data_IF_375745074408
#
_entry.id   IF_375745074408
#
_cell.length_a   1.000
_cell.length_b   1.000
_cell.length_c   1.000
_cell.angle_alpha   90.00
_cell.angle_beta   90.00
_cell.angle_gamma   90.00
#
_symmetry.space_group_name_H-M   'P 1'
#
loop_
_entity.id
_entity.type
_entity.pdbx_description
1 polymer ?
#
# COMPACT_ATOMS: atom_id res chain seq x y z
N UNK A 1 -24.67 -15.02 -15.06
CA UNK A 1 -24.52 -15.23 -13.51
C UNK A 1 -25.88 -16.01 -13.69
N UNK A 2 -25.67 -17.56 -12.39
CA UNK A 2 -26.39 -18.28 -11.99
C UNK A 2 -27.07 -17.98 -10.98
N UNK A 3 -28.32 -18.33 -10.13
CA UNK A 3 -28.80 -18.19 -9.63
C UNK A 3 -28.21 -18.34 -7.98
N UNK A 4 -27.37 -18.91 -7.89
CA UNK A 4 -26.60 -19.47 -6.60
C UNK A 4 -25.52 -18.32 -6.67
N UNK A 5 -24.75 -17.76 -7.60
CA UNK A 5 -23.88 -17.05 -7.84
C UNK A 5 -24.81 -15.62 -7.28
N UNK A 6 -25.82 -15.36 -7.72
CA UNK A 6 -26.76 -14.10 -7.45
C UNK A 6 -27.00 -13.57 -6.07
N UNK A 7 -27.83 -14.92 -5.22
CA UNK A 7 -27.81 -15.13 -3.87
C UNK A 7 -27.00 -14.57 -3.05
N UNK A 8 -25.39 -14.99 -3.03
CA UNK A 8 -24.22 -14.60 -2.27
C UNK A 8 -23.68 -13.33 -2.40
N UNK A 9 -23.93 -12.78 -3.87
CA UNK A 9 -23.46 -11.55 -4.75
C UNK A 9 -24.68 -10.31 -4.09
N UNK A 10 -26.05 -10.74 -3.69
CA UNK A 10 -27.06 -9.76 -3.30
C UNK A 10 -26.50 -8.69 -1.87
N UNK A 11 -25.75 -9.31 -1.10
CA UNK A 11 -25.52 -8.30 -0.26
C UNK A 11 -24.14 -7.22 -0.44
N UNK A 12 -23.49 -7.99 -0.92
CA UNK A 12 -22.35 -7.02 -1.46
C UNK A 12 -23.15 -5.96 -2.52
N UNK A 13 -23.81 -5.89 -3.39
CA UNK A 13 -24.38 -5.06 -4.60
C UNK A 13 -25.83 -4.37 -3.84
N UNK A 14 -25.86 -4.84 -2.67
CA UNK A 14 -26.55 -3.77 -1.58
C UNK A 14 -25.76 -2.94 -0.87
N UNK A 15 -24.68 -3.49 -0.16
CA UNK A 15 -24.13 -2.35 0.21
C UNK A 15 -22.92 -1.78 -0.33
N UNK A 16 -22.95 -2.13 -1.88
CA UNK A 16 -22.17 -1.22 -2.85
C UNK A 16 -20.69 -1.21 -2.84
N UNK A 17 -20.37 -2.55 -2.45
CA UNK A 17 -19.28 -3.17 -2.30
C UNK A 17 -18.62 -4.26 -3.39
N UNK A 18 -19.46 -4.06 -4.50
CA UNK A 18 -19.38 -4.45 -5.80
C UNK A 18 -18.84 -3.75 -7.28
N UNK A 19 -17.52 -4.44 -7.88
CA UNK A 19 -17.29 -3.31 -8.82
C UNK A 19 -18.81 -3.47 -10.21
N UNK A 20 -18.14 -2.46 -10.74
CA UNK A 20 -19.03 -1.95 -11.97
C UNK A 20 -19.60 -3.10 -12.60
N UNK A 21 -18.31 -3.71 -13.13
CA UNK A 21 -18.56 -4.71 -13.83
C UNK A 21 -19.74 -6.16 -13.31
N UNK A 22 -19.25 -6.65 -12.18
CA UNK A 22 -19.90 -7.64 -11.28
C UNK A 22 -21.41 -6.88 -11.25
N UNK A 23 -21.17 -5.52 -10.71
CA UNK A 23 -22.76 -4.90 -10.73
C UNK A 23 -23.63 -4.80 -11.76
N UNK A 24 -23.07 -4.83 -12.76
CA UNK A 24 -23.98 -4.88 -14.45
C UNK A 24 -24.08 -6.07 -14.85
N UNK A 25 -23.33 -7.54 -13.87
CA UNK A 25 -23.70 -8.53 -13.83
C UNK A 25 -24.84 -9.48 -13.43
N UNK A 26 -24.75 -8.47 -11.86
CA UNK A 26 -25.83 -8.42 -11.03
C UNK A 26 -26.99 -8.54 -12.07
N UNK A 27 -26.91 -6.92 -12.28
CA UNK A 27 -28.80 -6.05 -12.78
C UNK A 27 -28.93 -7.07 -13.79
N UNK A 28 -28.53 -7.27 -14.76
CA UNK A 28 -28.68 -8.28 -16.02
C UNK A 28 -29.67 -9.34 -15.53
N UNK A 29 -28.91 -10.12 -14.32
CA UNK A 29 -29.55 -11.30 -14.24
C UNK A 29 -31.20 -10.91 -12.99
N UNK A 30 -31.17 -9.88 -12.76
CA UNK A 30 -32.20 -9.39 -12.14
C UNK A 30 -33.21 -8.96 -12.99
N UNK A 31 -33.20 -8.84 -14.24
CA UNK A 31 -34.10 -8.16 -15.33
C UNK A 31 -34.39 -9.86 -15.86
N UNK A 32 -34.15 -10.98 -15.36
CA UNK A 32 -34.39 -12.47 -15.71
C UNK A 32 -34.90 -13.06 -14.82
N UNK A 33 -34.53 -12.99 -13.42
CA UNK A 33 -35.05 -13.53 -12.68
C UNK A 33 -36.00 -12.79 -11.75
N UNK A 34 -37.37 -13.61 -11.49
CA UNK A 34 -38.37 -12.46 -10.28
C UNK A 34 -37.67 -13.62 -8.83
N UNK A 35 -36.95 -14.77 -8.89
CA UNK A 35 -36.53 -15.05 -7.87
C UNK A 35 -35.80 -14.21 -6.87
N UNK A 36 -34.64 -13.92 -7.80
CA UNK A 36 -33.65 -13.11 -7.10
C UNK A 36 -34.04 -11.40 -6.76
N UNK A 37 -35.07 -11.01 -7.38
CA UNK A 37 -36.23 -9.68 -7.30
C UNK A 37 -36.53 -9.69 -6.34
N UNK A 38 -37.01 -10.77 -6.19
CA UNK A 38 -37.90 -10.96 -4.48
C UNK A 38 -37.02 -11.22 -3.39
N UNK A 39 -35.58 -11.61 -3.51
CA UNK A 39 -34.87 -12.03 -2.69
C UNK A 39 -34.27 -10.25 -2.66
N UNK A 40 -33.83 -9.44 -3.19
CA UNK A 40 -33.41 -8.46 -2.99
C UNK A 40 -34.37 -7.31 -2.40
N UNK A 41 -35.88 -7.26 -2.85
CA UNK A 41 -36.60 -6.54 -2.27
C UNK A 41 -36.68 -7.20 -0.63
N UNK A 42 -36.57 -8.14 0.19
CA UNK A 42 -36.50 -8.31 1.63
C UNK A 42 -35.21 -8.23 1.92
N UNK A 43 -34.43 -7.70 1.44
CA UNK A 43 -33.39 -7.41 2.36
C UNK A 43 -33.46 -5.72 1.97
N UNK A 44 -34.31 -5.29 0.98
CA UNK A 44 -34.33 -3.94 1.20
C UNK A 44 -35.33 -3.36 2.14
N UNK A 45 -36.57 -4.23 2.23
CA UNK A 45 -37.61 -4.03 3.31
C UNK A 45 -37.35 -4.24 5.04
N UNK A 46 -36.35 -5.37 5.05
CA UNK A 46 -35.59 -5.70 6.08
C UNK A 46 -34.43 -4.21 6.56
N UNK A 47 -34.16 -3.62 5.59
CA UNK A 47 -33.29 -2.35 5.85
C UNK A 47 -34.29 -1.19 6.16
N UNK A 48 -35.15 -0.96 5.87
CA UNK A 48 -36.40 0.36 6.36
C UNK A 48 -37.09 -0.28 7.26
N UNK A 49 -37.38 -1.27 7.76
CA UNK A 49 -37.71 -2.10 9.00
C UNK A 49 -37.05 -1.76 10.38
N UNK A 50 -35.25 -1.73 9.84
CA UNK A 50 -34.68 -1.37 11.45
C UNK A 50 -34.35 0.23 10.95
N UNK A 51 -34.55 1.14 10.30
CA UNK A 51 -34.38 2.55 9.88
C UNK A 51 -35.36 3.00 10.86
N UNK A 52 -36.33 2.31 10.77
CA UNK A 52 -38.07 2.17 11.12
C UNK A 52 -37.87 2.53 12.79
N UNK A 53 -37.24 1.54 12.98
CA UNK A 53 -37.14 1.48 14.86
C UNK A 53 -36.23 1.70 15.67
N UNK A 54 -35.69 2.78 15.01
CA UNK A 54 -35.16 3.81 16.12
C UNK A 54 -33.50 2.87 16.72
N UNK A 55 -33.07 1.91 16.46
CA UNK A 55 -31.91 1.52 16.79
C UNK A 55 -30.62 1.84 16.62
N UNK A 56 -30.60 3.15 16.17
CA UNK A 56 -29.57 3.79 16.30
C UNK A 56 -29.12 4.07 17.63
N UNK A 57 -28.10 3.95 18.49
CA UNK A 57 -27.19 4.16 19.59
C UNK A 57 -26.65 5.43 19.04
N UNK A 58 -26.70 6.70 19.91
CA UNK A 58 -26.17 8.31 19.89
C UNK A 58 -25.10 8.06 20.22
N UNK A 59 -23.98 8.20 20.00
CA UNK A 59 -22.34 8.50 20.21
C UNK A 59 -22.40 9.12 21.47
N UNK A 60 -21.69 9.30 22.59
CA UNK A 60 -21.89 10.35 23.03
C UNK A 60 -21.36 11.78 22.68
N UNK A 61 -21.34 12.74 23.64
CA UNK A 61 -21.14 14.27 23.01
C UNK A 61 -19.44 13.90 23.04
N UNK A 62 -18.90 13.10 24.28
CA UNK A 62 -17.46 13.34 24.55
C UNK A 62 -16.85 12.04 23.73
N UNK A 63 -17.32 11.37 23.34
CA UNK A 63 -16.98 10.39 21.70
C UNK A 63 -16.83 11.34 20.76
N UNK A 64 -17.59 12.05 20.38
CA UNK A 64 -18.03 12.98 19.13
C UNK A 64 -16.90 13.78 19.29
N UNK A 65 -16.81 14.59 20.41
CA UNK A 65 -15.53 16.14 20.47
C UNK A 65 -14.30 15.23 20.47
N UNK A 66 -13.92 13.68 21.14
CA UNK A 66 -13.04 13.31 20.89
C UNK A 66 -12.25 12.93 19.59
N UNK A 67 -12.93 12.29 18.85
CA UNK A 67 -13.21 12.29 17.02
C UNK A 67 -13.02 13.41 16.79
N UNK A 68 -13.85 14.42 16.88
CA UNK A 68 -13.41 15.96 16.19
C UNK A 68 -11.86 16.57 16.38
N UNK A 69 -11.72 15.92 17.81
CA UNK A 69 -10.05 16.57 18.62
C UNK A 69 -9.12 15.76 16.94
N UNK A 70 -9.49 14.43 17.30
CA UNK A 70 -8.20 13.74 16.33
C UNK A 70 -8.44 14.49 14.85
N UNK A 71 -9.07 14.35 14.51
CA UNK A 71 -9.50 14.73 13.06
C UNK A 71 -9.07 16.27 12.59
N UNK A 72 -8.88 16.95 13.81
CA UNK A 72 -8.74 18.55 13.55
C UNK A 72 -6.92 18.48 13.84
N UNK A 73 -6.74 17.47 14.85
CA UNK A 73 -5.26 17.71 14.83
C UNK A 73 -4.51 17.21 13.63
N UNK A 74 -5.15 16.61 12.78
CA UNK A 74 -4.36 15.94 11.57
C UNK A 74 -4.87 17.02 10.67
N UNK A 75 -5.14 17.57 10.72
CA UNK A 75 -5.80 19.11 9.69
C UNK A 75 -5.27 20.06 9.92
N UNK A 76 -4.45 20.11 10.99
CA UNK A 76 -3.92 21.84 11.90
C UNK A 76 -2.67 22.11 11.33
N UNK A 77 -2.58 21.50 10.00
CA UNK A 77 -0.42 21.79 10.07
C UNK A 77 -0.52 23.32 8.84
N UNK A 78 -1.44 23.60 9.54
CA UNK A 78 -1.70 25.60 8.63
C UNK A 78 -1.17 26.12 10.28
N UNK A 79 0.43 26.84 10.09
CA UNK A 79 0.89 27.82 11.23
C UNK A 79 0.12 28.86 11.07
N UNK A 80 -0.90 29.08 12.43
CA UNK A 80 -1.30 30.27 12.60
C UNK A 80 -0.25 31.22 12.85
N UNK A 81 0.24 31.66 11.40
CA UNK A 81 1.44 32.79 11.72
C UNK A 81 0.48 33.86 12.44
N UNK A 82 0.73 34.47 13.23
CA UNK A 82 0.39 35.85 14.10
C UNK A 82 1.25 36.69 13.40
N UNK A 83 0.57 37.03 11.90
CA UNK A 83 1.37 38.15 11.45
C UNK A 83 1.10 39.62 11.91
N UNK A 84 0.86 39.83 13.02
CA UNK A 84 0.54 41.38 13.15
C UNK A 84 1.83 42.21 14.21
N UNK A 85 2.80 41.41 14.20
CA UNK A 85 3.83 42.55 15.04
C UNK A 85 5.20 42.31 14.27
N UNK A 86 5.80 42.07 13.44
CA UNK A 86 7.02 41.59 12.85
C UNK A 86 7.40 42.55 12.16
N UNK A 87 6.81 43.69 11.89
CA UNK A 87 7.29 44.85 11.14
C UNK A 87 8.15 45.52 10.96
N UNK A 88 9.23 45.74 12.09
CA UNK A 88 9.82 46.38 12.71
C UNK A 88 11.56 45.84 13.23
N UNK A 89 11.45 45.33 12.59
CA UNK A 89 13.17 44.55 12.47
C UNK A 89 13.40 44.70 11.39
N UNK A 90 15.14 44.93 11.71
CA UNK A 90 16.18 45.31 10.84
C UNK A 90 16.51 44.31 9.18
N UNK A 91 17.34 44.46 8.43
CA UNK A 91 17.32 43.85 7.18
C UNK A 91 18.17 42.68 7.49
N UNK A 92 18.48 42.64 8.83
CA UNK A 92 19.52 40.83 9.17
C UNK A 92 18.57 39.80 9.35
N UNK A 93 17.17 39.84 9.74
CA UNK A 93 16.59 39.21 10.10
C UNK A 93 15.80 38.54 8.67
N UNK A 94 15.72 38.80 7.71
CA UNK A 94 15.58 38.45 6.31
C UNK A 94 16.09 37.38 5.74
N UNK A 95 17.63 37.47 5.96
CA UNK A 95 18.53 36.57 5.35
C UNK A 95 18.79 35.07 6.52
N UNK A 96 18.36 35.71 7.85
CA UNK A 96 18.11 34.30 8.48
C UNK A 96 16.81 33.79 8.56
N UNK A 97 15.55 34.19 8.12
CA UNK A 97 14.58 33.61 7.83
C UNK A 97 14.69 32.80 6.51
N UNK A 98 15.22 33.37 5.59
CA UNK A 98 15.24 33.13 4.25
C UNK A 98 15.78 31.48 4.38
N UNK A 99 17.39 31.55 5.34
CA UNK A 99 18.51 30.11 5.36
C UNK A 99 17.34 29.41 6.31
N UNK A 100 16.55 29.81 7.28
CA UNK A 100 15.84 28.95 8.29
C UNK A 100 14.91 27.87 7.00
N UNK A 101 13.57 28.91 6.20
CA UNK A 101 13.37 28.52 5.08
C UNK A 101 13.52 27.50 4.45
N UNK A 102 14.66 27.48 3.53
CA UNK A 102 15.84 26.92 2.77
C UNK A 102 16.39 25.44 3.96
N UNK A 103 16.61 25.80 4.70
CA UNK A 103 16.88 24.37 5.72
C UNK A 103 15.65 23.86 5.80
N UNK A 104 14.45 23.34 6.32
CA UNK A 104 13.36 23.35 6.21
C UNK A 104 13.03 22.66 4.86
N UNK A 105 12.82 23.55 4.30
CA UNK A 105 12.79 23.20 2.60
C UNK A 105 13.43 21.77 2.30
N UNK A 106 15.02 21.91 2.51
CA UNK A 106 16.11 21.01 2.01
C UNK A 106 15.83 20.02 2.85
N UNK A 107 15.49 19.87 4.01
CA UNK A 107 15.35 18.32 5.08
C UNK A 107 13.55 17.90 4.81
N UNK A 108 12.58 18.90 4.80
CA UNK A 108 11.29 18.14 4.70
C UNK A 108 10.70 17.79 3.42
N UNK A 109 11.35 17.60 2.28
CA UNK A 109 11.07 17.20 0.98
C UNK A 109 11.49 16.09 0.88
N UNK A 110 12.85 15.23 1.19
CA UNK A 110 13.13 14.54 1.09
C UNK A 110 12.28 13.43 2.09
N UNK A 111 11.81 13.25 3.42
CA UNK A 111 11.51 13.07 4.00
C UNK A 111 9.85 12.49 3.73
N UNK A 112 9.18 13.50 3.34
CA UNK A 112 7.79 13.36 2.49
C UNK A 112 7.94 12.43 1.19
N UNK A 113 9.01 12.75 0.22
CA UNK A 113 9.39 11.42 -0.77
C UNK A 113 9.60 9.93 -0.19
N UNK A 114 10.25 9.73 0.74
CA UNK A 114 10.52 8.34 1.74
C UNK A 114 9.15 7.89 1.48
N UNK A 115 8.52 8.99 2.70
CA UNK A 115 7.26 7.96 3.10
C UNK A 115 6.36 7.96 1.92
N UNK A 116 6.25 9.02 0.87
CA UNK A 116 5.00 8.43 -0.40
C UNK A 116 5.67 7.53 -1.22
N UNK A 117 6.78 6.96 -1.21
CA UNK A 117 7.65 5.55 -1.96
C UNK A 117 6.88 4.44 -1.29
N UNK A 118 7.49 4.43 0.12
CA UNK A 118 7.25 2.99 1.09
C UNK A 118 5.33 3.37 1.56
N UNK A 119 4.56 4.33 1.37
CA UNK A 119 3.48 3.43 1.02
C UNK A 119 3.07 3.34 -0.10
N UNK A 120 3.52 3.39 -1.19
CA UNK A 120 3.03 2.87 -2.55
C UNK A 120 3.96 1.25 -2.36
N UNK A 121 4.73 1.22 -1.92
CA UNK A 121 5.69 0.09 -2.06
C UNK A 121 4.38 -1.02 -1.11
N UNK A 122 3.73 -0.55 0.05
CA UNK A 122 3.00 -1.35 0.97
C UNK A 122 1.77 -2.14 0.26
N UNK A 123 1.08 -0.85 -0.30
CA UNK A 123 0.06 -0.45 -1.34
C UNK A 123 0.47 -1.68 -2.60
N UNK A 124 1.29 -1.48 -3.64
CA UNK A 124 1.66 -2.67 -3.92
C UNK A 124 2.03 -3.65 -3.52
N UNK A 125 2.27 -4.13 -2.17
CA UNK A 125 2.54 -5.20 -1.59
C UNK A 125 1.00 -5.69 -1.43
N UNK A 126 0.24 -5.03 -0.39
CA UNK A 126 -1.20 -5.48 -0.49
C UNK A 126 -1.78 -5.89 -1.77
N UNK A 127 -2.10 -5.22 -2.66
CA UNK A 127 -2.45 -5.74 -4.03
C UNK A 127 -1.85 -6.93 -4.50
N UNK A 128 -1.15 -7.17 -4.24
CA UNK A 128 0.49 -8.61 -4.67
C UNK A 128 -0.55 -9.51 -4.24
N UNK A 129 -1.16 -9.52 -2.67
CA UNK A 129 -2.06 -10.49 -1.82
C UNK A 129 -3.13 -11.56 -2.60
N UNK A 130 -3.36 -9.98 -3.32
CA UNK A 130 -4.76 -10.62 -3.32
C UNK A 130 -5.01 -11.77 -5.06
N UNK A 131 -5.93 -13.05 -5.09
CA UNK A 131 -5.96 -13.68 -5.96
C UNK A 131 -5.17 -13.66 -7.34
N UNK A 132 -4.20 -14.44 -7.70
CA UNK A 132 -4.14 -14.19 -9.50
C UNK A 132 -3.11 -12.81 -8.92
N UNK A 133 -2.73 -12.16 -8.55
CA UNK A 133 -2.06 -10.81 -8.54
C UNK A 133 -0.57 -11.34 -7.89
N UNK A 134 -0.08 -12.09 -7.48
CA UNK A 134 1.17 -12.83 -6.64
C UNK A 134 2.37 -12.49 -7.41
N UNK A 135 2.12 -13.63 -8.39
CA UNK A 135 3.24 -13.14 -9.41
C UNK A 135 3.06 -13.70 -10.80
N UNK A 136 3.50 -12.97 -11.96
CA UNK A 136 3.43 -13.08 -13.04
C UNK A 136 4.42 -14.65 -13.62
N UNK A 137 4.83 -14.88 -13.06
CA UNK A 137 6.12 -16.16 -12.96
C UNK A 137 6.34 -16.95 -11.34
N UNK A 138 5.31 -18.10 -11.59
CA UNK A 138 5.49 -18.72 -10.51
C UNK A 138 6.59 -19.88 -10.76
N UNK A 139 7.70 -19.83 -9.90
CA UNK A 139 8.85 -21.08 -10.01
C UNK A 139 9.52 -20.32 -8.97
N UNK A 140 9.90 -21.73 -8.21
CA UNK A 140 11.13 -21.68 -7.02
C UNK A 140 12.63 -21.53 -7.40
N UNK A 141 12.80 -21.93 -8.80
CA UNK A 141 14.02 -21.90 -9.45
C UNK A 141 14.49 -20.81 -9.85
N UNK A 142 15.29 -20.06 -9.37
CA UNK A 142 16.02 -18.53 -9.71
C UNK A 142 16.40 -19.06 -11.29
N UNK A 143 16.78 -20.16 -11.83
CA UNK A 143 16.94 -20.26 -13.69
C UNK A 143 15.77 -19.72 -14.67
N UNK A 144 14.75 -20.42 -13.97
CA UNK A 144 13.51 -19.70 -14.59
C UNK A 144 13.11 -18.12 -14.52
N UNK A 145 13.08 -17.98 -13.08
CA UNK A 145 12.42 -16.43 -12.25
C UNK A 145 13.50 -15.21 -13.20
N UNK A 146 14.72 -15.50 -13.52
CA UNK A 146 16.09 -14.45 -13.70
C UNK A 146 16.02 -14.25 -15.39
N UNK A 147 15.76 -15.23 -15.82
CA UNK A 147 15.39 -15.44 -17.58
C UNK A 147 14.56 -14.43 -17.95
N UNK A 148 12.74 -14.86 -16.80
CA UNK A 148 11.72 -14.34 -17.15
C UNK A 148 11.63 -12.71 -17.48
N UNK A 149 12.88 -12.15 -16.80
CA UNK A 149 12.98 -10.66 -16.81
C UNK A 149 13.69 -10.10 -17.78
N UNK A 150 13.95 -10.80 -18.69
CA UNK A 150 14.74 -10.59 -19.56
C UNK A 150 14.35 -10.28 -20.65
N UNK A 151 14.15 -8.40 -21.25
CA UNK A 151 13.50 -8.20 -22.32
C UNK A 151 12.59 -7.08 -21.67
N UNK A 152 11.81 -7.61 -20.41
CA UNK A 152 10.92 -6.81 -19.77
C UNK A 152 11.36 -5.95 -18.97
N UNK A 153 12.45 -5.51 -18.24
CA UNK A 153 13.22 -4.53 -17.72
C UNK A 153 14.76 -4.13 -18.12
N UNK A 154 15.61 -2.99 -18.34
CA UNK A 154 16.46 -2.73 -18.80
C UNK A 154 17.30 -2.99 -17.67
N UNK A 155 16.93 -3.56 -16.69
CA UNK A 155 18.30 -4.62 -15.69
C UNK A 155 18.13 -5.96 -15.27
N UNK A 156 19.01 -6.30 -14.48
CA UNK A 156 18.95 -7.76 -14.18
C UNK A 156 19.21 -7.97 -13.06
N UNK A 157 17.65 -8.09 -12.37
CA UNK A 157 17.53 -8.12 -10.80
C UNK A 157 18.49 -9.38 -10.28
N UNK A 158 18.71 -9.50 -9.00
CA UNK A 158 19.45 -10.23 -8.14
C UNK A 158 19.01 -11.13 -7.57
N UNK A 159 18.14 -12.46 -8.52
CA UNK A 159 17.32 -13.45 -8.15
C UNK A 159 17.82 -14.40 -7.65
N UNK A 160 18.05 -15.25 -6.73
CA UNK A 160 18.38 -16.20 -6.13
C UNK A 160 17.36 -16.85 -4.76
N UNK A 161 17.62 -18.08 -4.80
CA UNK A 161 16.97 -19.14 -4.56
C UNK A 161 17.58 -18.91 -2.30
N UNK A 162 16.87 -18.59 -1.64
CA UNK A 162 17.27 -18.75 -0.35
C UNK A 162 16.21 -19.50 0.88
N UNK A 163 15.76 -21.05 -0.16
CA UNK A 163 15.26 -21.92 0.94
C UNK A 163 15.90 -22.28 1.84
N UNK A 164 17.64 -22.55 2.07
CA UNK A 164 18.05 -23.50 2.75
C UNK A 164 18.57 -22.41 4.15
N UNK A 165 17.61 -21.18 3.91
CA UNK A 165 17.91 -20.19 5.00
C UNK A 165 16.46 -19.92 5.93
N UNK A 166 15.34 -20.76 4.91
CA UNK A 166 14.02 -20.38 5.25
C UNK A 166 13.34 -18.97 4.64
N UNK A 167 14.17 -18.95 3.42
CA UNK A 167 13.09 -17.86 2.22
C UNK A 167 12.83 -18.20 0.95
N UNK A 168 12.46 -19.61 0.48
CA UNK A 168 12.38 -19.84 -0.48
C UNK A 168 11.38 -19.34 -1.43
N UNK A 169 12.25 -19.27 -2.67
CA UNK A 169 11.56 -18.03 -3.53
C UNK A 169 10.14 -19.24 -4.45
N UNK A 170 9.49 -17.93 -4.84
CA UNK A 170 8.07 -18.28 -4.91
C UNK A 170 7.68 -18.01 -6.38
N UNK A 171 8.40 -16.73 -6.75
CA UNK A 171 8.69 -16.15 -8.33
C UNK A 171 8.81 -14.82 -8.16
N UNK A 172 8.18 -14.24 -9.33
CA UNK A 172 8.78 -12.85 -9.93
C UNK A 172 7.41 -12.12 -10.87
N UNK A 173 7.58 -11.11 -10.29
CA UNK A 173 6.31 -10.06 -11.20
C UNK A 173 7.42 -8.79 -11.63
N UNK A 174 6.17 -8.51 -12.63
CA UNK A 174 6.51 -6.51 -12.92
C UNK A 174 5.92 -5.85 -12.08
N UNK A 175 6.42 -4.88 -11.53
CA UNK A 175 5.53 -3.90 -10.97
C UNK A 175 6.05 -2.19 -11.20
N UNK A 176 4.92 -1.54 -11.24
CA UNK A 176 5.32 0.15 -11.10
C UNK A 176 5.61 0.82 -9.65
N UNK A 177 6.18 1.30 -9.47
CA UNK A 177 6.88 2.06 -8.19
C UNK A 177 7.31 3.54 -8.58
N UNK A 178 6.80 4.84 -8.23
CA UNK A 178 7.46 5.92 -8.20
C UNK A 178 7.12 6.31 -9.95
N UNK A 179 6.67 5.79 -11.06
CA UNK A 179 6.34 5.99 -12.50
C UNK A 179 7.42 5.09 -13.46
N UNK A 180 8.52 3.71 -12.30
CA UNK A 180 9.03 3.15 -12.86
C UNK A 180 9.02 1.38 -12.93
N UNK A 181 9.02 1.01 -13.97
CA UNK A 181 9.44 -0.56 -13.64
C UNK A 181 10.26 -1.23 -12.95
N UNK A 182 9.96 -2.10 -11.85
CA UNK A 182 10.35 -2.45 -11.12
C UNK A 182 10.31 -4.02 -10.60
N UNK A 183 11.51 -4.95 -10.37
CA UNK A 183 11.24 -6.45 -10.22
C UNK A 183 10.73 -6.26 -9.11
N UNK A 184 9.70 -7.22 -8.91
CA UNK A 184 9.31 -7.35 -7.44
C UNK A 184 9.36 -9.17 -7.87
N UNK A 185 10.37 -9.51 -6.28
CA UNK A 185 10.65 -11.00 -6.45
C UNK A 185 9.85 -11.31 -5.11
N UNK A 186 8.97 -12.60 -5.49
CA UNK A 186 8.60 -13.10 -4.19
C UNK A 186 9.16 -14.26 -3.22
N UNK A 187 9.39 -14.15 -2.22
CA UNK A 187 9.90 -15.33 -1.03
C UNK A 187 9.04 -15.30 -0.31
N UNK A 188 8.74 -16.37 0.02
CA UNK A 188 7.70 -17.12 1.33
C UNK A 188 8.43 -17.14 2.75
N UNK A 189 7.97 -16.90 4.04
CA UNK A 189 8.28 -17.48 5.31
C UNK A 189 7.50 -17.62 6.00
N UNK A 190 7.74 -19.20 6.46
CA UNK A 190 6.09 -20.02 6.40
C UNK A 190 4.93 -19.82 5.88
N UNK A 191 4.17 -18.83 6.96
CA UNK A 191 2.62 -18.71 5.92
C UNK A 191 2.25 -17.13 5.05
N UNK A 192 3.60 -16.24 5.22
CA UNK A 192 3.50 -14.83 4.72
C UNK A 192 4.59 -15.15 3.48
N UNK A 193 4.15 -13.98 2.74
CA UNK A 193 5.09 -13.96 1.44
C UNK A 193 5.90 -12.51 1.93
N UNK A 194 6.84 -12.10 1.18
CA UNK A 194 7.88 -11.65 0.99
C UNK A 194 7.97 -10.43 -0.31
N UNK A 195 7.60 -9.64 -0.64
CA UNK A 195 7.86 -8.67 -1.90
C UNK A 195 9.39 -8.30 -1.52
N UNK A 196 10.24 -8.10 -2.56
CA UNK A 196 11.52 -7.70 -2.68
C UNK A 196 11.49 -7.34 -3.91
N UNK A 197 11.34 -5.53 -3.55
CA UNK A 197 10.96 -4.80 -4.80
C UNK A 197 12.41 -4.41 -5.13
N UNK A 198 13.14 -4.43 -6.12
CA UNK A 198 14.45 -4.43 -7.33
C UNK A 198 13.99 -3.18 -8.43
N UNK A 199 15.34 -1.78 -8.01
CA UNK A 199 15.48 -1.64 -9.17
C UNK A 199 17.16 -0.87 -9.25
N UNK A 200 17.64 0.08 -10.29
CA UNK A 200 18.57 0.39 -10.58
C UNK A 200 18.80 1.81 -9.87
N UNK A 201 19.86 2.06 -8.66
CA UNK A 201 19.92 3.13 -8.31
C UNK A 201 20.63 4.38 -9.09
N UNK A 202 19.81 5.12 -9.84
CA UNK A 202 20.29 5.52 -11.20
C UNK A 202 20.74 6.97 -10.77
N UNK A 203 20.91 7.50 -9.34
CA UNK A 203 20.94 8.52 -8.95
C UNK A 203 22.52 8.19 -8.06
N UNK A 204 22.75 7.14 -8.18
CA UNK A 204 24.07 7.03 -7.51
C UNK A 204 23.73 7.82 -6.03
N UNK A 205 22.68 7.37 -5.17
CA UNK A 205 23.22 8.06 -3.89
C UNK A 205 22.97 7.01 -3.00
N UNK A 206 24.02 7.42 -2.28
CA UNK A 206 24.23 5.87 -1.13
C UNK A 206 22.62 5.83 -0.09
N UNK A 207 22.09 4.72 -0.80
CA UNK A 207 20.77 4.44 0.12
C UNK A 207 20.94 3.99 1.27
N UNK A 208 20.43 4.60 2.62
CA UNK A 208 20.99 4.37 4.01
C UNK A 208 20.09 3.36 4.17
N UNK A 209 20.44 2.34 5.01
CA UNK A 209 19.60 0.97 5.64
C UNK A 209 18.72 1.58 6.27
N UNK A 210 17.46 1.52 6.18
CA UNK A 210 16.56 2.41 6.56
C UNK A 210 15.25 1.02 6.85
N UNK A 211 14.38 1.37 7.98
CA UNK A 211 13.76 0.23 7.99
C UNK A 211 12.29 0.91 9.11
N UNK A 212 10.79 0.45 8.99
CA UNK A 212 9.96 0.67 9.63
C UNK A 212 8.72 -0.12 9.67
N UNK A 213 7.29 0.53 9.76
CA UNK A 213 6.24 -0.44 9.66
C UNK A 213 5.18 0.53 10.03
N UNK A 214 4.33 0.40 9.23
CA UNK A 214 2.99 1.14 9.04
C UNK A 214 1.72 0.09 8.45
N UNK A 215 1.05 0.35 8.78
CA UNK A 215 -0.61 -0.23 8.79
C UNK A 215 -0.53 -2.23 9.39
N UNK A 216 0.51 -2.16 10.02
CA UNK A 216 1.00 -3.65 10.76
C UNK A 216 1.77 -4.58 9.16
N UNK A 217 2.32 -3.79 8.07
CA UNK A 217 3.50 -4.55 7.32
C UNK A 217 4.78 -3.58 7.87
N UNK A 218 6.12 -4.76 7.82
CA UNK A 218 6.94 -4.02 7.83
C UNK A 218 7.79 -3.82 6.78
N UNK A 219 8.69 -2.49 6.68
CA UNK A 219 9.75 -2.66 5.37
C UNK A 219 11.26 -2.75 5.85
N UNK A 220 11.78 -2.88 4.98
CA UNK A 220 13.43 -2.83 5.08
C UNK A 220 14.04 -2.82 3.19
N UNK A 221 14.73 -1.25 3.89
CA UNK A 221 15.12 -0.30 2.44
C UNK A 221 16.77 -0.43 2.91
N UNK A 222 17.49 -0.78 1.67
CA UNK A 222 18.90 -0.62 1.49
C UNK A 222 19.33 -0.60 -0.09
N UNK A 223 20.73 -0.87 0.21
CA UNK A 223 21.40 -1.23 -1.36
C UNK A 223 22.22 -2.57 -1.60
N UNK A 224 21.89 -2.84 -2.55
CA UNK A 224 22.86 -4.44 -3.04
C UNK A 224 23.37 -3.96 -4.04
N UNK A 225 24.81 -3.89 -4.42
CA UNK A 225 25.49 -2.87 -5.45
C UNK A 225 24.99 -1.81 -6.04
N UNK A 226 24.64 -1.74 -7.06
CA UNK A 226 24.21 -0.21 -7.82
C UNK A 226 22.74 -0.49 -7.73
N UNK A 227 21.93 -1.80 -7.14
CA UNK A 227 20.30 -1.41 -7.47
C UNK A 227 19.69 -1.58 -5.92
N UNK A 228 18.50 -0.30 -5.99
CA UNK A 228 17.97 0.04 -4.40
C UNK A 228 16.65 -1.74 -4.31
N UNK A 229 16.69 -1.31 -2.78
CA UNK A 229 16.38 -2.74 -2.71
C UNK A 229 15.18 -2.38 -1.81
N UNK A 230 13.67 -2.97 -1.59
CA UNK A 230 12.94 -2.71 -0.74
C UNK A 230 12.64 -4.07 -0.11
N UNK A 231 12.26 -4.21 0.80
CA UNK A 231 11.90 -5.70 1.08
C UNK A 231 10.39 -5.39 2.32
N UNK A 232 9.14 -6.19 2.04
CA UNK A 232 7.90 -5.39 2.55
C UNK A 232 7.34 -6.96 2.90
N UNK A 233 6.79 -6.47 3.99
CA UNK A 233 5.91 -8.14 4.42
C UNK A 233 5.07 -7.37 5.48
N UNK A 234 4.23 -8.03 6.11
CA UNK A 234 3.92 -8.67 7.55
C UNK A 234 4.44 -9.43 8.79
N UNK A 235 5.73 -10.07 8.11
CA UNK A 235 6.47 -10.41 8.89
C UNK A 235 7.43 -9.87 10.36
N UNK A 236 7.76 -10.52 10.92
CA UNK A 236 8.56 -9.54 12.13
C UNK A 236 9.91 -9.10 11.15
N UNK A 237 10.22 -7.76 11.37
CA UNK A 237 11.49 -7.02 11.27
C UNK A 237 12.75 -7.78 10.77
N UNK A 238 13.05 -8.30 11.44
CA UNK A 238 14.05 -8.95 11.85
C UNK A 238 14.51 -10.52 10.69
N UNK A 239 13.02 -10.76 10.40
CA UNK A 239 13.20 -11.85 9.52
C UNK A 239 13.31 -10.91 8.07
N UNK A 240 13.05 -9.96 7.86
CA UNK A 240 13.14 -9.04 6.47
C UNK A 240 14.48 -8.32 6.47
N UNK A 241 15.41 -8.54 7.73
CA UNK A 241 16.86 -7.88 7.91
C UNK A 241 17.51 -8.54 7.42
N UNK A 242 17.30 -10.53 7.84
CA UNK A 242 17.92 -11.13 7.63
C UNK A 242 17.60 -11.69 5.95
N UNK A 243 16.49 -11.43 5.11
CA UNK A 243 16.24 -12.00 3.94
C UNK A 243 17.38 -10.52 3.18
N UNK A 244 17.39 -9.66 3.90
CA UNK A 244 18.16 -8.23 3.12
C UNK A 244 19.55 -8.80 3.22
N UNK A 245 20.14 -9.39 3.93
CA UNK A 245 21.48 -9.75 4.64
C UNK A 245 22.23 -10.75 3.01
N UNK A 246 21.02 -11.27 2.70
CA UNK A 246 21.11 -12.82 2.28
C UNK A 246 21.72 -12.19 0.31
N UNK A 247 20.51 -11.09 0.19
CA UNK A 247 20.94 -10.42 -1.19
C UNK A 247 22.03 -10.06 -1.82
N UNK A 248 22.88 -10.40 -2.22
CA UNK A 248 23.97 -10.00 -2.46
C UNK A 248 23.47 -9.59 -4.19
N UNK A 249 24.58 -8.37 -4.64
CA UNK A 249 25.07 -8.04 -5.96
C UNK A 249 25.49 -9.38 -6.92
#
# INVERSE_FOLDING_TARGET
MNCELAETTIHGYFDGELDAVRSAEFERHLEHCPQCQAALERVDSLRVQLQQNDLHEHASPELREKIRKQFAQEISITPRLAWKKWFLLPAFGTLAAAAALITIMLVAIPSHREATLTAELIDAHVRSLQPGHLFDVQSTDQHTVKPWFDGKLDFIPPVADYAAQGFPLVGGRLDVVDGHNVAALVYARRKHFINVFVWPNREKKTVADTSGSRQGYSWVAGQSGDMQIYLISDVAPSDLRELKGLIRP
#
